data_IF_105956759260
#
_entry.id   IF_105956759260
#
_cell.length_a   1.000
_cell.length_b   1.000
_cell.length_c   1.000
_cell.angle_alpha   90.00
_cell.angle_beta   90.00
_cell.angle_gamma   90.00
#
_symmetry.space_group_name_H-M   'P 1'
#
loop_
_entity.id
_entity.type
_entity.pdbx_description
1 polymer ?
#
# COMPACT_ATOMS: atom_id res chain seq x y z
N UNK A 1 -11.42 -28.60 26.05
CA UNK A 1 -10.00 -29.28 24.99
C UNK A 1 -9.25 -27.90 24.45
N UNK A 2 -8.29 -27.84 24.84
CA UNK A 2 -7.66 -26.41 24.49
C UNK A 2 -6.66 -27.65 23.33
N UNK A 3 -6.78 -27.90 21.83
CA UNK A 3 -5.58 -28.31 21.08
C UNK A 3 -4.51 -27.55 21.24
N UNK A 4 -3.16 -27.93 21.42
CA UNK A 4 -2.26 -27.23 20.85
C UNK A 4 -1.74 -27.20 19.67
N UNK A 5 -1.87 -25.81 19.05
CA UNK A 5 -0.91 -25.98 17.32
C UNK A 5 0.64 -25.68 18.01
N UNK A 6 0.87 -27.01 17.85
CA UNK A 6 2.44 -27.05 18.40
C UNK A 6 3.09 -27.97 16.99
N UNK A 7 2.93 -27.47 15.89
CA UNK A 7 3.77 -27.75 14.03
C UNK A 7 4.62 -26.71 14.67
N UNK A 8 6.31 -27.55 14.87
CA UNK A 8 7.11 -26.87 14.47
C UNK A 8 7.52 -26.72 13.00
N UNK A 9 7.85 -25.33 12.30
CA UNK A 9 7.63 -25.44 11.02
C UNK A 9 8.71 -25.74 10.35
N UNK A 10 8.82 -26.98 9.31
CA UNK A 10 10.34 -27.30 8.91
C UNK A 10 11.30 -26.07 9.08
N UNK A 11 12.77 -26.63 9.19
CA UNK A 11 13.68 -25.87 9.05
C UNK A 11 13.93 -25.72 7.88
N UNK A 12 13.54 -24.05 7.25
CA UNK A 12 13.68 -23.96 6.30
C UNK A 12 15.41 -24.00 5.71
N UNK A 13 15.83 -24.72 4.57
CA UNK A 13 17.24 -25.34 4.01
C UNK A 13 17.96 -23.70 4.47
N UNK A 14 18.98 -23.74 4.77
CA UNK A 14 19.89 -22.40 5.59
C UNK A 14 20.73 -22.26 4.27
N UNK A 15 20.37 -20.91 3.75
CA UNK A 15 20.65 -20.22 2.84
C UNK A 15 22.10 -19.85 3.15
N UNK A 16 23.24 -20.23 1.92
CA UNK A 16 24.83 -19.55 2.44
C UNK A 16 24.50 -18.02 2.43
N UNK A 17 25.34 -17.75 3.11
CA UNK A 17 25.49 -16.01 3.64
C UNK A 17 25.38 -15.49 2.32
N UNK A 18 26.32 -15.74 1.17
CA UNK A 18 26.17 -14.92 -0.01
C UNK A 18 25.02 -15.45 -1.13
N UNK A 19 24.47 -16.17 -0.61
CA UNK A 19 22.85 -16.00 -1.70
C UNK A 19 22.16 -15.49 -0.67
N UNK A 20 22.06 -15.27 0.57
CA UNK A 20 21.08 -14.22 1.18
C UNK A 20 21.55 -13.33 0.97
N UNK A 21 22.82 -12.50 1.12
CA UNK A 21 23.06 -10.92 0.96
C UNK A 21 22.83 -11.10 -0.94
N UNK A 22 22.96 -11.70 -1.79
CA UNK A 22 22.41 -11.64 -3.20
C UNK A 22 20.59 -11.06 -2.76
N UNK A 23 19.99 -12.16 -2.63
CA UNK A 23 18.60 -11.76 -2.23
C UNK A 23 18.47 -10.99 -1.81
N UNK A 24 19.27 -10.14 -0.61
CA UNK A 24 18.75 -9.01 0.21
C UNK A 24 18.92 -7.65 -0.85
N UNK A 25 20.13 -7.73 -1.80
CA UNK A 25 20.30 -6.83 -2.80
C UNK A 25 18.86 -6.79 -3.67
N UNK A 26 18.36 -7.73 -4.07
CA UNK A 26 17.16 -7.78 -5.17
C UNK A 26 16.33 -7.61 -4.13
N UNK A 27 15.83 -7.16 -3.23
CA UNK A 27 15.08 -7.08 -2.03
C UNK A 27 15.24 -5.30 -2.37
N UNK A 28 16.24 -5.16 -1.88
CA UNK A 28 16.68 -3.38 -2.29
C UNK A 28 16.33 -2.74 -3.45
N UNK A 29 16.69 -3.26 -4.29
CA UNK A 29 16.69 -2.67 -5.84
C UNK A 29 15.09 -2.79 -6.38
N UNK A 30 14.01 -3.58 -5.85
CA UNK A 30 12.84 -3.89 -5.90
C UNK A 30 12.58 -2.87 -4.93
N UNK A 31 12.34 -2.00 -3.54
CA UNK A 31 12.15 -1.19 -2.82
C UNK A 31 12.58 0.08 -3.53
N UNK A 32 13.69 0.35 -3.94
CA UNK A 32 14.19 1.25 -4.69
C UNK A 32 13.15 1.68 -6.13
N UNK A 33 12.42 0.48 -6.95
CA UNK A 33 11.98 0.61 -7.92
C UNK A 33 10.58 1.37 -7.27
N UNK A 34 9.78 0.75 -6.23
CA UNK A 34 8.56 0.60 -5.34
C UNK A 34 8.36 2.10 -5.38
N UNK A 35 9.69 2.83 -4.53
CA UNK A 35 9.98 4.38 -4.10
C UNK A 35 9.41 5.09 -5.15
N UNK A 36 10.83 4.61 -6.36
CA UNK A 36 10.42 5.51 -7.56
C UNK A 36 9.10 5.79 -8.45
N UNK A 37 8.56 4.56 -8.12
CA UNK A 37 7.23 4.47 -8.90
C UNK A 37 6.05 5.14 -7.95
N UNK A 38 6.17 5.10 -6.55
CA UNK A 38 5.15 5.38 -5.75
C UNK A 38 4.97 7.30 -5.72
N UNK A 39 6.45 7.50 -5.52
CA UNK A 39 6.51 8.87 -5.95
C UNK A 39 6.17 8.90 -7.38
N UNK A 40 6.24 8.81 -8.46
CA UNK A 40 5.51 9.11 -9.60
C UNK A 40 3.71 9.06 -9.51
N UNK A 41 3.39 8.08 -9.04
CA UNK A 41 2.28 8.11 -8.62
C UNK A 41 1.33 8.62 -7.72
N UNK A 42 1.93 9.23 -6.43
CA UNK A 42 1.10 9.62 -5.73
C UNK A 42 1.37 11.42 -6.19
N UNK A 43 2.48 12.30 -7.22
CA UNK A 43 2.63 13.30 -7.53
C UNK A 43 1.21 13.44 -8.78
N UNK A 44 1.37 12.70 -9.59
CA UNK A 44 0.06 12.53 -10.73
C UNK A 44 -1.21 12.08 -9.99
N UNK A 45 -1.30 11.62 -9.10
CA UNK A 45 -2.43 11.45 -8.33
C UNK A 45 -3.05 12.08 -7.76
N UNK A 46 -2.30 12.88 -7.02
CA UNK A 46 -2.83 14.05 -6.32
C UNK A 46 -2.64 15.06 -7.08
N UNK A 47 -2.18 15.48 -7.93
CA UNK A 47 -2.13 16.58 -8.82
C UNK A 47 -3.51 16.74 -9.61
N UNK A 48 -3.59 15.51 -10.10
CA UNK A 48 -4.76 14.97 -11.12
C UNK A 48 -5.75 15.25 -9.96
N UNK A 49 -6.05 14.65 -9.21
CA UNK A 49 -7.06 14.79 -8.20
C UNK A 49 -7.32 16.31 -7.56
N UNK A 50 -6.65 16.79 -6.97
CA UNK A 50 -7.21 18.23 -7.27
C UNK A 50 -7.67 18.97 -8.13
N UNK A 51 -7.00 18.58 -9.60
CA UNK A 51 -7.65 19.49 -10.81
C UNK A 51 -8.62 18.92 -10.79
N UNK A 52 -9.11 17.69 -10.69
CA UNK A 52 -10.36 17.30 -11.33
C UNK A 52 -11.28 17.38 -10.24
N UNK A 53 -11.32 17.96 -9.23
CA UNK A 53 -12.08 17.79 -7.39
C UNK A 53 -12.39 16.52 -7.46
N UNK A 54 -11.63 15.36 -7.65
CA UNK A 54 -11.61 13.94 -7.64
C UNK A 54 -11.41 13.64 -6.03
N UNK A 55 -12.44 13.13 -4.99
CA UNK A 55 -11.72 12.89 -3.68
C UNK A 55 -11.37 11.15 -4.06
N UNK A 56 -11.79 10.14 -4.56
CA UNK A 56 -11.26 9.00 -4.51
C UNK A 56 -9.76 9.23 -4.90
N UNK A 57 -9.72 9.88 -6.46
CA UNK A 57 -8.01 9.92 -6.88
C UNK A 57 -6.77 11.22 -6.25
N UNK A 58 -7.59 11.90 -5.36
CA UNK A 58 -6.88 12.39 -4.34
C UNK A 58 -6.85 11.33 -2.83
N UNK A 59 -7.37 11.04 -2.38
CA UNK A 59 -7.10 9.77 -1.54
C UNK A 59 -6.12 8.69 -1.80
N UNK A 60 -5.98 8.37 -3.34
CA UNK A 60 -5.79 7.24 -3.54
C UNK A 60 -3.83 7.85 -3.70
N UNK A 61 -3.66 8.92 -4.06
CA UNK A 61 -2.13 9.44 -4.24
C UNK A 61 -1.70 10.04 -2.58
N UNK A 62 -2.86 10.27 -1.69
CA UNK A 62 -1.77 10.21 -0.36
C UNK A 62 -1.99 8.62 0.06
N UNK A 63 -3.05 7.98 -0.42
CA UNK A 63 -2.10 6.37 0.15
C UNK A 63 -1.11 5.97 -0.28
N UNK A 64 -0.35 6.42 -1.29
CA UNK A 64 0.85 6.32 -1.80
C UNK A 64 1.76 6.99 -1.38
N UNK A 65 1.71 8.26 -1.26
CA UNK A 65 2.57 8.96 0.24
C UNK A 65 2.69 7.88 1.27
N UNK A 66 1.76 7.18 2.05
CA UNK A 66 2.03 6.72 3.08
C UNK A 66 2.61 5.60 2.86
N UNK A 67 2.18 4.43 1.68
CA UNK A 67 3.12 3.03 1.15
C UNK A 67 4.53 3.95 1.38
N UNK A 68 4.70 5.25 0.40
CA UNK A 68 6.39 5.76 0.01
C UNK A 68 6.95 5.78 1.38
N UNK A 69 6.53 5.85 2.33
CA UNK A 69 6.97 6.55 4.00
C UNK A 69 7.54 4.89 4.25
N UNK A 70 6.56 3.65 4.22
CA UNK A 70 6.32 2.73 4.88
C UNK A 70 7.95 1.92 4.32
N UNK A 71 7.60 1.91 2.73
CA UNK A 71 8.83 1.65 1.91
C UNK A 71 10.55 2.23 2.15
N UNK A 72 9.99 3.34 2.61
CA UNK A 72 11.22 3.89 2.97
C UNK A 72 11.92 3.65 4.64
N UNK A 73 11.02 2.58 5.14
CA UNK A 73 11.74 2.50 6.96
C UNK A 73 11.52 1.06 6.21
N UNK A 74 11.66 0.39 5.33
CA UNK A 74 12.00 -1.26 4.82
C UNK A 74 13.34 -1.09 4.45
N UNK A 75 13.82 0.01 3.40
CA UNK A 75 14.72 0.51 2.96
C UNK A 75 16.37 0.55 3.72
N UNK A 76 15.54 1.27 4.62
CA UNK A 76 16.87 1.52 6.24
C UNK A 76 16.93 0.67 6.86
N UNK A 77 15.69 -0.45 7.06
CA UNK A 77 15.95 -1.43 7.57
C UNK A 77 16.85 -2.56 6.92
N UNK A 78 16.49 -2.78 5.82
CA UNK A 78 17.21 -3.83 4.69
C UNK A 78 18.69 -3.25 4.94
N UNK A 79 18.74 -2.03 5.21
CA UNK A 79 20.65 -1.21 4.44
C UNK A 79 21.27 -1.47 6.30
N UNK A 80 20.47 -1.49 7.24
CA UNK A 80 21.42 -1.96 8.54
C UNK A 80 21.24 -3.16 8.60
N UNK A 81 20.94 -4.16 7.76
CA UNK A 81 21.09 -5.76 8.43
C UNK A 81 22.50 -5.65 7.00
N UNK A 82 22.06 -5.53 6.16
CA UNK A 82 23.42 -5.73 5.09
C UNK A 82 24.87 -5.32 5.91
N UNK A 83 24.32 -3.89 6.75
CA UNK A 83 26.00 -3.25 6.91
C UNK A 83 26.58 -4.08 8.18
N UNK A 84 25.71 -4.41 9.05
CA UNK A 84 25.96 -4.71 10.47
C UNK A 84 25.14 -6.07 11.08
N UNK A 85 24.54 -6.73 10.12
CA UNK A 85 24.16 -8.13 10.08
C UNK A 85 23.44 -8.21 11.33
N UNK A 86 22.55 -7.33 11.88
CA UNK A 86 21.91 -7.02 13.15
C UNK A 86 20.14 -7.50 12.78
N UNK A 87 19.45 -8.37 13.16
CA UNK A 87 18.44 -8.04 13.31
C UNK A 87 17.37 -6.24 13.59
N UNK A 88 16.18 -6.36 13.24
CA UNK A 88 15.91 -4.94 14.34
C UNK A 88 15.05 -5.04 15.22
N UNK A 89 14.98 -3.90 15.95
CA UNK A 89 14.17 -3.93 16.81
C UNK A 89 12.85 -4.58 17.04
N UNK A 90 11.85 -5.22 17.38
CA UNK A 90 11.00 -5.14 17.45
C UNK A 90 9.44 -4.25 17.50
N UNK A 91 10.56 -3.72 18.88
CA UNK A 91 9.80 -1.92 19.04
C UNK A 91 9.66 -0.89 17.88
N UNK A 92 10.78 -0.70 17.51
CA UNK A 92 10.70 0.11 15.88
C UNK A 92 10.14 -0.18 14.84
N UNK A 93 9.50 -1.31 14.72
CA UNK A 93 8.86 -2.05 13.87
C UNK A 93 7.06 -1.86 14.23
N UNK A 94 7.21 -2.06 15.30
CA UNK A 94 5.54 -1.57 15.55
C UNK A 94 4.99 -0.24 16.23
N UNK A 95 5.72 0.40 16.21
CA UNK A 95 6.04 1.86 16.32
C UNK A 95 5.38 2.51 14.79
N UNK A 96 6.80 2.25 13.76
CA UNK A 96 6.20 2.72 12.44
C UNK A 96 4.72 1.98 11.95
N UNK A 97 4.48 0.74 12.32
CA UNK A 97 3.66 0.46 11.73
C UNK A 97 1.95 1.22 12.55
N UNK A 98 2.65 1.47 13.43
CA UNK A 98 1.19 2.17 14.33
C UNK A 98 1.33 3.50 13.89
N UNK A 99 2.07 4.40 13.45
CA UNK A 99 2.21 5.42 12.76
C UNK A 99 1.18 5.19 11.23
N UNK A 100 1.96 4.69 10.39
CA UNK A 100 1.06 4.00 9.40
C UNK A 100 -0.33 4.35 9.71
N UNK A 101 -0.63 3.02 10.14
CA UNK A 101 -2.33 2.75 10.77
C UNK A 101 -2.97 3.97 10.77
N UNK A 102 -1.92 4.93 12.05
CA UNK A 102 -2.97 6.36 12.40
C UNK A 102 -2.91 7.12 11.37
N UNK A 103 -2.39 6.98 10.30
CA UNK A 103 -2.05 8.27 8.92
C UNK A 103 -3.44 7.43 8.43
N UNK A 104 -3.42 6.22 8.16
CA UNK A 104 -4.57 5.55 7.17
C UNK A 104 -6.12 5.72 7.95
N UNK A 105 -6.09 5.97 9.27
CA UNK A 105 -7.23 6.58 10.15
C UNK A 105 -7.59 7.76 9.56
N UNK A 106 -6.49 8.99 9.42
CA UNK A 106 -6.61 9.89 9.41
C UNK A 106 -7.40 9.98 7.92
N UNK A 107 -6.71 9.63 7.00
CA UNK A 107 -6.84 9.59 5.73
C UNK A 107 -8.61 9.00 5.42
N UNK A 108 -8.87 8.00 6.40
CA UNK A 108 -10.03 7.25 5.87
C UNK A 108 -11.05 8.36 6.42
N UNK A 109 -10.89 9.66 8.22
CA UNK A 109 -11.90 10.14 8.21
C UNK A 109 -12.16 11.62 7.27
N UNK A 110 -10.77 12.03 6.16
CA UNK A 110 -10.75 13.35 5.37
C UNK A 110 -11.74 12.38 4.59
N UNK A 111 -11.84 11.11 3.96
CA UNK A 111 -12.48 10.57 3.29
C UNK A 111 -14.05 10.88 3.29
N UNK A 112 -14.39 10.20 4.15
CA UNK A 112 -15.80 10.36 5.08
C UNK A 112 -16.18 11.68 4.94
N UNK A 113 -15.37 12.64 5.79
CA UNK A 113 -15.73 14.65 5.70
C UNK A 113 -16.29 14.70 4.01
N UNK A 114 -15.32 14.38 3.00
CA UNK A 114 -15.22 15.01 1.75
C UNK A 114 -16.09 14.41 1.23
N UNK A 115 -16.07 13.00 1.11
CA UNK A 115 -17.45 12.23 0.70
C UNK A 115 -18.85 13.06 0.64
N UNK A 116 -18.54 12.77 2.26
CA UNK A 116 -20.04 14.12 2.62
C UNK A 116 -20.48 15.26 2.49
N UNK A 117 -19.60 15.94 2.20
CA UNK A 117 -19.40 17.51 1.57
C UNK A 117 -20.33 17.22 0.25
N UNK A 118 -19.53 16.34 -0.67
CA UNK A 118 -19.70 16.08 -2.01
C UNK A 118 -21.02 15.80 -2.12
N UNK A 119 -21.47 14.93 -1.56
CA UNK A 119 -22.94 14.20 -1.65
C UNK A 119 -23.70 15.34 -1.38
N UNK A 120 -23.35 15.99 -0.29
CA UNK A 120 -24.42 17.05 0.46
C UNK A 120 -24.54 18.29 -0.47
N UNK A 121 -23.56 19.18 -1.05
CA UNK A 121 -23.74 19.78 -2.33
C UNK A 121 -23.74 19.77 -3.64
N UNK A 122 -24.01 18.12 -3.74
CA UNK A 122 -23.67 17.76 -5.64
C UNK A 122 -22.55 18.01 -6.13
N UNK A 123 -21.38 18.02 -5.73
CA UNK A 123 -20.16 18.26 -6.25
C UNK A 123 -20.02 17.37 -7.27
N UNK A 124 -19.72 17.50 -8.43
CA UNK A 124 -18.97 16.65 -9.41
C UNK A 124 -17.61 16.46 -9.64
N UNK A 125 -16.76 15.84 -9.71
CA UNK A 125 -15.96 15.79 -10.62
C UNK A 125 -15.83 16.14 -12.22
N UNK A 126 -14.75 16.59 -12.56
CA UNK A 126 -14.11 16.24 -13.55
C UNK A 126 -13.04 15.12 -13.95
N UNK A 127 -13.44 14.85 -15.54
CA UNK A 127 -12.40 13.78 -16.18
C UNK A 127 -10.81 14.33 -16.10
N UNK A 128 -10.34 13.08 -15.83
CA UNK A 128 -8.65 13.25 -15.18
C UNK A 128 -8.13 11.80 -16.53
N UNK A 129 -7.50 12.39 -17.36
CA UNK A 129 -6.48 11.28 -17.78
C UNK A 129 -5.41 10.96 -17.19
N UNK A 130 -4.62 11.92 -17.07
CA UNK A 130 -3.90 11.41 -16.67
C UNK A 130 -3.65 10.64 -14.88
N UNK A 131 -4.47 11.19 -14.23
CA UNK A 131 -5.61 9.75 -13.04
C UNK A 131 -5.52 8.90 -13.40
N UNK A 132 -6.49 8.67 -14.32
CA UNK A 132 -6.77 7.53 -15.29
C UNK A 132 -5.77 6.70 -15.49
N UNK A 133 -4.61 7.04 -16.09
CA UNK A 133 -3.35 6.35 -16.97
C UNK A 133 -2.65 5.81 -15.70
N UNK A 134 -2.27 6.81 -14.86
CA UNK A 134 -1.33 6.35 -13.53
C UNK A 134 -2.40 5.16 -13.04
N UNK A 135 -3.17 5.45 -12.50
CA UNK A 135 -4.26 4.47 -11.76
C UNK A 135 -4.14 2.93 -12.52
N UNK A 136 -4.26 3.42 -13.73
CA UNK A 136 -4.39 1.95 -14.37
C UNK A 136 -3.01 1.29 -14.90
N UNK A 137 -1.95 2.24 -14.75
CA UNK A 137 -1.16 1.24 -14.79
C UNK A 137 -0.02 0.99 -13.37
N UNK A 138 -1.00 1.33 -12.24
CA UNK A 138 -0.64 0.94 -11.02
C UNK A 138 -1.11 -0.62 -11.17
N UNK A 139 -1.93 -1.23 -11.60
CA UNK A 139 -2.78 -2.31 -11.66
C UNK A 139 -1.78 -3.62 -11.82
N UNK A 140 -0.87 -3.36 -13.09
CA UNK A 140 0.13 -4.40 -13.29
C UNK A 140 1.08 -3.84 -12.36
N UNK A 141 1.97 -3.16 -12.43
CA UNK A 141 2.92 -2.70 -11.77
C UNK A 141 2.93 -3.54 -10.39
N UNK A 142 1.79 -3.02 -9.60
CA UNK A 142 1.58 -3.42 -8.02
C UNK A 142 1.29 -4.86 -7.69
N UNK A 143 0.99 -5.54 -9.26
CA UNK A 143 0.66 -7.08 -8.93
C UNK A 143 2.46 -7.74 -9.62
N UNK A 144 2.72 -7.12 -10.15
CA UNK A 144 4.28 -7.77 -10.59
C UNK A 144 5.35 -7.61 -9.31
N UNK A 145 4.77 -6.11 -8.43
CA UNK A 145 5.61 -5.97 -7.25
C UNK A 145 5.65 -6.88 -6.40
N UNK A 146 4.88 -7.14 -6.40
CA UNK A 146 3.66 -7.85 -4.89
C UNK A 146 4.38 -9.19 -5.36
N UNK A 147 4.01 -9.96 -6.42
CA UNK A 147 4.94 -10.92 -6.60
C UNK A 147 6.28 -11.63 -6.76
N UNK A 148 6.82 -10.44 -7.22
CA UNK A 148 8.05 -11.01 -6.42
C UNK A 148 8.63 -10.19 -5.15
N UNK A 149 7.99 -9.45 -4.37
CA UNK A 149 8.12 -8.75 -2.93
C UNK A 149 7.92 -10.51 -1.88
N UNK A 150 6.79 -10.84 -2.40
CA UNK A 150 6.56 -12.47 -1.59
C UNK A 150 7.53 -13.55 -2.15
N UNK A 151 7.56 -13.88 -2.79
CA UNK A 151 8.66 -14.78 -3.62
C UNK A 151 10.03 -14.65 -2.49
N UNK A 152 10.41 -13.20 -2.87
CA UNK A 152 11.74 -12.95 -1.55
C UNK A 152 11.36 -13.14 -0.25
N UNK A 153 10.48 -12.56 0.09
CA UNK A 153 10.00 -12.54 1.49
C UNK A 153 9.96 -14.21 2.06
N UNK A 154 9.51 -14.86 1.17
CA UNK A 154 9.36 -16.25 1.44
C UNK A 154 10.96 -16.96 1.83
N UNK A 155 11.63 -16.37 0.51
CA UNK A 155 13.37 -16.98 0.75
C UNK A 155 13.59 -16.42 1.85
N UNK A 156 13.44 -15.10 2.15
CA UNK A 156 14.32 -14.47 3.47
C UNK A 156 13.62 -14.90 4.94
N UNK A 157 12.55 -15.47 4.48
CA UNK A 157 11.63 -15.49 5.83
C UNK A 157 11.33 -14.16 6.96
N UNK A 158 11.32 -13.28 5.84
CA UNK A 158 11.32 -11.68 6.44
C UNK A 158 9.43 -11.40 6.49
N UNK A 159 8.86 -11.34 7.85
CA UNK A 159 7.59 -11.22 7.97
C UNK A 159 7.35 -9.27 7.37
N UNK A 160 8.38 -8.56 7.36
CA UNK A 160 8.19 -7.26 6.95
C UNK A 160 8.16 -7.17 5.55
N UNK A 161 9.11 -7.76 4.95
CA UNK A 161 8.68 -7.55 3.15
C UNK A 161 7.59 -8.36 2.75
N UNK A 162 7.24 -9.12 4.00
CA UNK A 162 5.74 -10.06 3.33
C UNK A 162 4.72 -9.06 3.51
N UNK A 163 4.91 -8.32 4.52
CA UNK A 163 3.79 -7.12 5.03
C UNK A 163 3.76 -6.33 3.98
N UNK A 164 4.90 -5.58 3.36
CA UNK A 164 5.20 -4.52 2.33
C UNK A 164 4.57 -5.33 0.67
N UNK A 165 4.85 -6.36 0.61
CA UNK A 165 4.37 -7.10 -0.69
C UNK A 165 2.64 -7.40 -0.01
N UNK A 166 2.05 -7.48 0.79
CA UNK A 166 0.73 -7.58 0.81
C UNK A 166 -0.14 -5.86 0.88
N UNK A 167 0.82 -4.93 1.20
CA UNK A 167 0.64 -3.64 0.82
C UNK A 167 0.01 -3.41 -0.48
N UNK A 168 1.56 -3.70 -1.18
CA UNK A 168 1.17 -3.50 -2.96
C UNK A 168 0.37 -4.13 -3.26
N UNK A 169 -0.67 -5.39 -2.76
CA UNK A 169 -1.97 -6.37 -3.51
C UNK A 169 -2.50 -5.34 -2.87
N UNK A 170 -2.41 -4.56 -2.00
CA UNK A 170 -3.97 -3.79 -1.45
C UNK A 170 -3.91 -2.42 -2.42
N UNK A 171 -2.91 -1.88 -2.92
CA UNK A 171 -2.83 -0.73 -3.60
C UNK A 171 -3.49 -0.94 -4.86
N UNK A 172 -2.62 -2.35 -5.48
CA UNK A 172 -3.21 -2.93 -6.85
C UNK A 172 -4.90 -2.83 -6.78
N UNK A 173 -5.48 -3.21 -5.75
CA UNK A 173 -7.01 -3.31 -5.71
C UNK A 173 -7.73 -1.54 -5.41
N UNK A 174 -6.82 -1.24 -4.64
CA UNK A 174 -7.51 0.17 -4.41
C UNK A 174 -7.48 1.05 -6.01
N UNK A 175 -6.28 0.84 -6.30
CA UNK A 175 -6.04 1.38 -7.99
C UNK A 175 -6.62 0.89 -8.86
N UNK A 176 -7.62 -0.52 -8.68
CA UNK A 176 -9.11 -1.09 -9.75
C UNK A 176 -10.27 -0.39 -8.96
N UNK A 177 -10.68 -0.53 -8.27
CA UNK A 177 -11.62 1.01 -7.52
C UNK A 177 -11.89 2.02 -8.43
N UNK A 178 -10.28 2.94 -8.30
CA UNK A 178 -10.49 3.80 -8.72
C UNK A 178 -10.47 4.60 -10.08
N UNK A 179 -9.96 2.87 -10.84
CA UNK A 179 -10.36 3.35 -12.19
C UNK A 179 -11.71 2.81 -12.78
N UNK A 180 -12.24 2.06 -11.98
CA UNK A 180 -13.52 1.56 -12.28
C UNK A 180 -14.37 3.08 -11.96
N UNK A 181 -14.29 3.55 -11.08
CA UNK A 181 -15.02 5.14 -10.36
C UNK A 181 -14.64 5.81 -11.68
N UNK A 182 -12.87 6.19 -12.06
CA UNK A 182 -12.93 7.41 -13.05
C UNK A 182 -13.97 6.87 -14.79
N UNK A 183 -13.18 5.40 -14.70
CA UNK A 183 -14.12 5.08 -16.01
C UNK A 183 -15.77 5.38 -15.90
N UNK A 184 -16.66 4.89 -15.16
CA UNK A 184 -17.68 5.56 -14.56
C UNK A 184 -18.13 7.04 -15.10
N UNK A 185 -17.52 7.77 -14.17
CA UNK A 185 -17.56 9.29 -14.44
C UNK A 185 -17.53 9.56 -15.69
N UNK A 186 -16.36 8.92 -16.61
CA UNK A 186 -16.20 9.49 -17.67
C UNK A 186 -17.84 9.04 -18.74
N UNK A 187 -17.98 7.81 -18.46
CA UNK A 187 -19.34 7.39 -19.12
C UNK A 187 -20.43 7.39 -18.92
N UNK A 188 -20.93 8.29 -17.89
CA UNK A 188 -22.07 8.62 -16.62
C UNK A 188 -22.58 10.18 -16.88
N UNK A 189 -21.06 10.37 -16.01
CA UNK A 189 -20.97 12.36 -16.04
C UNK A 189 -21.78 12.15 -14.53
N UNK A 190 -22.25 11.42 -13.55
CA UNK A 190 -23.16 11.58 -12.33
C UNK A 190 -22.48 12.01 -11.20
N UNK A 191 -22.58 13.16 -10.86
CA UNK A 191 -22.16 13.80 -9.77
C UNK A 191 -22.08 13.22 -8.41
N UNK A 192 -22.46 12.00 -8.13
CA UNK A 192 -22.40 11.12 -6.75
C UNK A 192 -21.00 9.97 -7.27
N UNK A 193 -20.72 9.81 -8.45
CA UNK A 193 -19.87 8.73 -9.07
C UNK A 193 -18.81 8.61 -7.94
N UNK A 194 -17.64 9.85 -8.14
CA UNK A 194 -16.46 10.04 -7.08
C UNK A 194 -16.89 9.52 -5.51
N UNK A 195 -17.76 10.50 -4.96
CA UNK A 195 -17.83 10.34 -3.51
C UNK A 195 -18.68 8.07 -3.20
N UNK A 196 -18.84 7.90 -4.10
CA UNK A 196 -19.31 6.27 -3.89
C UNK A 196 -18.10 5.78 -4.26
N UNK A 197 -17.02 5.82 -4.88
CA UNK A 197 -15.84 5.46 -5.33
C UNK A 197 -15.16 5.60 -4.21
N UNK A 198 -14.70 6.83 -3.54
CA UNK A 198 -14.01 7.07 -2.47
C UNK A 198 -15.17 6.41 -1.31
N UNK A 199 -16.18 6.40 -1.31
CA UNK A 199 -16.72 5.68 0.26
C UNK A 199 -16.28 3.89 -0.08
N UNK A 200 -15.86 3.53 -1.20
CA UNK A 200 -15.61 1.78 -1.55
C UNK A 200 -14.36 1.85 -0.66
N UNK A 201 -13.07 2.66 -1.54
CA UNK A 201 -12.00 2.61 -0.77
C UNK A 201 -11.94 2.77 0.59
N UNK A 202 -12.65 3.54 1.28
CA UNK A 202 -12.75 3.59 2.75
C UNK A 202 -12.44 2.28 3.31
N UNK A 203 -13.55 1.36 2.87
CA UNK A 203 -13.83 -0.15 3.55
C UNK A 203 -11.79 -0.91 3.97
N UNK A 204 -11.30 -0.35 2.96
CA UNK A 204 -9.79 -0.79 2.65
C UNK A 204 -8.59 0.20 3.12
N UNK A 205 -8.52 1.28 3.55
CA UNK A 205 -8.20 2.01 4.38
C UNK A 205 -8.72 1.36 6.05
N UNK A 206 -10.19 1.34 6.21
CA UNK A 206 -9.83 1.12 7.83
C UNK A 206 -9.51 -0.36 7.80
N UNK A 207 -9.70 -1.81 7.00
CA UNK A 207 -9.18 -2.59 6.97
C UNK A 207 -7.44 -2.47 7.56
N UNK A 208 -6.94 -1.68 6.59
CA UNK A 208 -5.23 -1.98 6.46
C UNK A 208 -5.00 -1.16 7.77
N UNK A 209 -5.37 0.28 8.19
CA UNK A 209 -5.35 0.80 9.24
C UNK A 209 -5.44 -0.20 10.35
N UNK A 210 -6.60 -0.87 10.76
CA UNK A 210 -7.09 -1.54 11.57
C UNK A 210 -5.46 -2.91 11.81
N UNK A 211 -5.02 -3.15 10.86
CA UNK A 211 -4.09 -4.56 10.32
C UNK A 211 -2.66 -3.49 11.04
N UNK A 212 -2.53 -2.87 10.59
CA UNK A 212 -0.98 -1.89 10.39
C UNK A 212 -0.86 -1.63 12.25
N UNK A 213 -2.29 -1.14 12.85
CA UNK A 213 -2.18 -0.64 14.21
C UNK A 213 -2.11 -1.83 15.18
N UNK A 214 -3.01 -2.77 15.07
CA UNK A 214 -2.68 -4.08 15.59
C UNK A 214 -1.45 -4.99 15.72
N UNK A 215 -0.44 -4.26 14.41
CA UNK A 215 0.72 -5.35 14.36
C UNK A 215 0.81 -6.15 14.46
N UNK A 216 0.01 -7.09 13.36
CA UNK A 216 -0.52 -8.27 12.78
C UNK A 216 -0.38 -7.99 11.68
N UNK A 217 1.39 -8.41 11.15
CA UNK A 217 1.36 -9.10 9.89
C UNK A 217 1.00 -10.31 10.07
N UNK A 218 -0.74 -10.33 9.61
CA UNK A 218 -1.47 -11.49 9.00
C UNK A 218 -0.25 -13.12 9.43
N UNK A 219 -1.04 -13.62 10.95
CA UNK A 219 -1.28 -15.07 10.62
C UNK A 219 -2.41 -15.46 10.20
N UNK A 220 -2.27 -16.09 8.85
CA UNK A 220 -3.31 -16.99 8.16
C UNK A 220 -3.15 -17.18 6.67
#
# INVERSE_FOLDING_TARGET
MAESCGGTPAPTPAISDTERAAVIREAFRLEWFTVGWMTVEAIVAIASGIAAHSISLTAFGIDSVIELASAGVLIWRLSVELKHGRAFSEDAERLASRIAGGLLFALAAYVVVAAGWGLWHREGETSSWPGLIVTALAIPVMYLLAKRKLAIAAELGSRALRADAIEAVTCGWLSFVVVIGLLAQLAIGAWWIDSVTSLAILWFLVKEGREAWAGEACCD
#
